data_IF_298181592628
#
_entry.id   IF_298181592628
#
_cell.length_a   1.000
_cell.length_b   1.000
_cell.length_c   1.000
_cell.angle_alpha   90.00
_cell.angle_beta   90.00
_cell.angle_gamma   90.00
#
_symmetry.space_group_name_H-M   'P 1'
#
loop_
_entity.id
_entity.type
_entity.pdbx_description
1 polymer ?
#
# COMPACT_ATOMS: atom_id res chain seq x y z
N UNK A 1 -7.67 5.78 22.66
CA UNK A 1 -7.43 4.68 22.13
C UNK A 1 -6.37 4.40 20.83
N UNK A 2 -5.40 3.34 21.31
CA UNK A 2 -4.90 3.91 19.98
C UNK A 2 -5.14 3.21 19.19
N UNK A 3 -4.44 3.54 17.69
CA UNK A 3 -4.14 2.53 16.89
C UNK A 3 -2.82 2.18 16.13
N UNK A 4 -2.71 0.27 16.32
CA UNK A 4 -1.40 -0.02 15.72
C UNK A 4 -1.15 -0.05 14.50
N UNK A 5 -1.97 0.26 13.78
CA UNK A 5 -1.32 0.06 12.64
C UNK A 5 -0.64 1.55 11.77
N UNK A 6 -0.05 1.38 11.15
CA UNK A 6 1.01 2.28 10.82
C UNK A 6 0.78 2.26 9.09
N UNK A 7 0.36 3.46 8.21
CA UNK A 7 0.04 3.75 7.31
C UNK A 7 1.29 3.62 6.43
N UNK A 8 1.11 2.68 4.67
CA UNK A 8 2.39 2.16 3.79
C UNK A 8 2.13 3.86 3.30
N UNK A 9 2.98 4.76 3.81
CA UNK A 9 2.88 5.88 2.94
C UNK A 9 3.61 5.70 1.48
N UNK A 10 4.87 5.30 1.10
CA UNK A 10 5.12 5.23 0.24
C UNK A 10 4.22 4.68 -0.81
N UNK A 11 3.73 3.50 -0.50
CA UNK A 11 2.51 2.81 -1.32
C UNK A 11 1.72 4.15 -2.02
N UNK A 12 0.86 4.72 -1.02
CA UNK A 12 0.31 5.60 -1.05
C UNK A 12 0.83 6.79 -1.90
N UNK A 13 2.05 7.21 -1.53
CA UNK A 13 2.40 8.05 -2.68
C UNK A 13 3.14 8.00 -3.78
N UNK A 14 3.63 6.56 -4.06
CA UNK A 14 3.90 6.14 -5.41
C UNK A 14 2.49 5.87 -6.08
N UNK A 15 1.50 5.55 -5.58
CA UNK A 15 0.13 5.16 -6.40
C UNK A 15 -0.09 6.58 -6.76
N UNK A 16 -0.25 7.58 -6.10
CA UNK A 16 -0.26 9.04 -6.26
C UNK A 16 0.20 9.32 -8.01
N UNK A 17 1.63 9.30 -7.19
CA UNK A 17 2.48 9.57 -8.78
C UNK A 17 2.30 8.87 -9.60
N UNK A 18 1.43 7.81 -10.02
CA UNK A 18 1.30 7.00 -10.97
C UNK A 18 -0.02 7.40 -11.56
N UNK A 19 -0.40 8.10 -10.80
CA UNK A 19 -1.82 8.61 -11.63
C UNK A 19 -3.16 7.76 -11.15
N UNK A 20 -3.14 6.51 -10.12
CA UNK A 20 -3.97 5.92 -10.07
C UNK A 20 -4.83 6.16 -8.71
N UNK A 21 -6.08 6.09 -8.79
CA UNK A 21 -7.07 6.29 -7.42
C UNK A 21 -7.07 4.64 -6.98
N UNK A 22 -7.61 4.59 -5.20
CA UNK A 22 -7.67 3.58 -4.34
C UNK A 22 -8.48 2.59 -5.66
N UNK A 23 -9.72 3.02 -5.78
CA UNK A 23 -11.12 2.31 -6.73
C UNK A 23 -10.07 1.79 -7.99
N UNK A 24 -9.16 2.52 -8.40
CA UNK A 24 -8.64 2.17 -9.62
C UNK A 24 -7.35 0.54 -9.76
N UNK A 25 -6.74 0.75 -8.44
CA UNK A 25 -6.00 -0.07 -7.89
C UNK A 25 -6.78 -1.12 -7.40
N UNK A 26 -7.69 -1.34 -7.11
CA UNK A 26 -8.50 -2.65 -6.30
C UNK A 26 -9.30 -3.10 -7.68
N UNK A 27 -9.80 -2.34 -8.32
CA UNK A 27 -10.62 -2.85 -9.82
C UNK A 27 -9.11 -3.95 -10.50
N UNK A 28 -8.34 -3.77 -10.40
CA UNK A 28 -6.44 -4.26 -11.43
C UNK A 28 -6.67 -5.10 -10.55
N UNK A 29 -6.48 -5.25 -8.94
CA UNK A 29 -5.96 -6.48 -8.35
C UNK A 29 -7.21 -7.22 -7.89
N UNK A 30 -8.80 -6.36 -8.12
CA UNK A 30 -9.38 -7.94 -8.51
C UNK A 30 -9.93 -8.23 -7.40
N UNK A 31 -9.87 -6.93 -5.82
CA UNK A 31 -10.35 -6.91 -4.75
C UNK A 31 -11.29 -5.39 -4.85
N UNK A 32 -11.81 -5.88 -3.38
CA UNK A 32 -13.03 -4.80 -3.32
C UNK A 32 -11.42 -3.22 -2.75
N UNK A 33 -12.72 -1.83 -3.07
CA UNK A 33 -11.66 -0.82 -2.66
C UNK A 33 -11.42 -0.37 -1.07
N UNK A 34 -12.05 -0.83 -0.17
CA UNK A 34 -12.18 -1.03 1.04
C UNK A 34 -11.16 -1.71 1.21
N UNK A 35 -10.63 -3.40 0.57
CA UNK A 35 -9.84 -4.39 0.75
C UNK A 35 -8.18 -3.44 0.39
N UNK A 36 -8.20 -2.72 -0.51
CA UNK A 36 -7.22 -1.96 -1.03
C UNK A 36 -6.54 -0.91 0.25
N UNK A 37 -7.87 -0.21 0.12
CA UNK A 37 -7.66 0.99 1.50
C UNK A 37 -7.00 0.47 2.39
N UNK A 38 -7.29 -0.86 2.96
CA UNK A 38 -7.13 -1.38 4.54
C UNK A 38 -5.96 -1.80 4.06
N UNK A 39 -5.11 -2.23 2.66
CA UNK A 39 -3.26 -1.88 2.74
C UNK A 39 -2.82 -0.80 2.95
N UNK A 40 -3.28 0.56 2.19
CA UNK A 40 -2.32 1.29 2.29
C UNK A 40 -2.81 1.83 4.02
N UNK A 41 -3.53 1.85 4.77
CA UNK A 41 -3.82 2.18 6.17
C UNK A 41 -2.75 1.32 7.34
N UNK A 42 -2.30 0.15 6.68
CA UNK A 42 -1.72 -1.19 7.40
C UNK A 42 -2.79 -1.41 7.85
N UNK A 43 -4.22 -1.83 8.12
CA UNK A 43 -4.69 -2.66 8.53
C UNK A 43 -4.77 -4.26 8.18
N UNK A 44 -4.46 -3.77 6.85
CA UNK A 44 -4.43 -5.42 6.34
C UNK A 44 -3.05 -5.76 5.71
N UNK A 45 -2.48 -6.72 5.22
CA UNK A 45 -1.31 -6.77 4.56
C UNK A 45 -1.63 -7.38 3.32
N UNK A 46 -1.24 -7.23 2.46
CA UNK A 46 -1.45 -8.20 1.09
C UNK A 46 -0.55 -9.56 1.12
N UNK A 47 -1.44 -10.02 0.04
CA UNK A 47 -1.05 -11.54 0.05
C UNK A 47 0.23 -11.57 -0.78
N UNK A 48 1.14 -12.56 -1.03
CA UNK A 48 2.07 -12.37 -1.97
C UNK A 48 1.69 -12.35 -3.33
N UNK A 49 0.52 -12.88 -3.89
CA UNK A 49 -0.09 -12.68 -5.39
C UNK A 49 -0.58 -10.80 -5.61
N UNK A 50 -0.81 -10.48 -4.48
CA UNK A 50 -1.50 -9.10 -4.79
C UNK A 50 0.05 -7.91 -4.52
N UNK A 51 0.78 -8.48 -3.74
CA UNK A 51 2.40 -7.64 -3.76
C UNK A 51 2.77 -7.80 -5.29
N UNK A 52 3.19 -8.86 -5.82
CA UNK A 52 3.40 -9.36 -7.42
C UNK A 52 2.50 -8.65 -8.20
N UNK A 53 1.31 -8.12 -7.81
CA UNK A 53 1.05 -7.48 -8.82
C UNK A 53 0.59 -6.14 -8.70
N UNK A 54 0.96 -5.72 -7.65
CA UNK A 54 1.24 -4.38 -7.03
C UNK A 54 2.24 -3.28 -8.03
N UNK A 55 3.61 -4.41 -7.33
CA UNK A 55 4.53 -4.21 -8.05
C UNK A 55 4.84 -4.22 -9.92
N UNK A 56 4.05 -4.72 -10.52
CA UNK A 56 4.01 -4.69 -11.67
C UNK A 56 3.20 -3.06 -12.35
N UNK A 57 1.80 -3.00 -11.83
CA UNK A 57 0.90 -2.42 -11.85
C UNK A 57 1.69 -0.80 -11.54
N UNK A 58 2.73 -0.88 -10.38
CA UNK A 58 3.32 0.14 -10.27
C UNK A 58 4.72 0.93 -10.88
N UNK A 59 5.28 -0.18 -11.25
CA UNK A 59 6.43 -0.27 -12.19
C UNK A 59 7.44 -0.42 -11.05
N UNK A 60 8.00 -0.62 -9.84
CA UNK A 60 8.88 -1.19 -8.82
C UNK A 60 8.88 -2.48 -8.16
N UNK A 61 10.40 -3.13 -8.27
CA UNK A 61 10.69 -3.88 -7.98
C UNK A 61 11.01 -4.25 -6.73
N UNK A 62 11.17 -2.92 -5.88
CA UNK A 62 11.33 -2.69 -4.28
C UNK A 62 10.10 -2.63 -3.62
N UNK A 63 10.17 -4.17 -2.20
CA UNK A 63 9.37 -3.98 -1.42
C UNK A 63 8.94 -2.88 -0.74
N UNK A 64 9.89 -1.76 -0.73
CA UNK A 64 9.82 -1.07 0.48
C UNK A 64 8.60 -0.24 0.44
N UNK A 65 7.98 -0.17 -0.42
CA UNK A 65 6.33 0.40 -0.23
C UNK A 65 5.95 -0.60 -0.08
N UNK A 66 5.75 -1.59 0.56
CA UNK A 66 4.69 -2.09 1.52
C UNK A 66 5.11 -2.57 2.91
N UNK A 67 6.35 -1.73 3.04
CA UNK A 67 6.90 -1.29 4.30
C UNK A 67 5.65 -0.29 5.57
N UNK A 68 5.71 -0.45 6.51
CA UNK A 68 4.87 0.77 7.14
C UNK A 68 5.65 1.64 6.79
N UNK A 69 5.04 3.04 7.14
CA UNK A 69 5.91 4.06 7.31
C UNK A 69 6.04 4.81 8.60
N UNK A 70 7.28 4.67 9.49
CA UNK A 70 6.38 5.55 10.80
C UNK A 70 7.79 6.64 10.78
N UNK A 71 7.66 7.77 10.75
CA UNK A 71 8.76 8.68 10.93
C UNK A 71 9.66 8.58 12.13
N UNK A 72 8.89 8.87 13.17
CA UNK A 72 8.64 8.93 14.61
C UNK A 72 10.08 8.03 14.89
N UNK A 73 9.56 6.60 14.62
CA UNK A 73 10.45 5.67 14.55
C UNK A 73 11.67 5.47 14.13
N UNK A 74 11.87 5.89 12.82
CA UNK A 74 12.97 5.58 12.09
C UNK A 74 14.12 7.15 12.38
N UNK A 75 13.94 7.45 13.37
CA UNK A 75 15.03 8.50 13.64
C UNK A 75 15.57 7.75 15.10
N UNK A 76 15.52 7.12 15.30
CA UNK A 76 16.36 6.99 16.07
C UNK A 76 17.49 6.53 15.56
#
# INVERSE_FOLDING_TARGET
>A
MSNNYYPRSRLIKLRKQKGFTQEQMARLLKITRTTYANYETGYRSPNLKNIIEMKKILGVEDDKIFLPTDDTISNK
#
